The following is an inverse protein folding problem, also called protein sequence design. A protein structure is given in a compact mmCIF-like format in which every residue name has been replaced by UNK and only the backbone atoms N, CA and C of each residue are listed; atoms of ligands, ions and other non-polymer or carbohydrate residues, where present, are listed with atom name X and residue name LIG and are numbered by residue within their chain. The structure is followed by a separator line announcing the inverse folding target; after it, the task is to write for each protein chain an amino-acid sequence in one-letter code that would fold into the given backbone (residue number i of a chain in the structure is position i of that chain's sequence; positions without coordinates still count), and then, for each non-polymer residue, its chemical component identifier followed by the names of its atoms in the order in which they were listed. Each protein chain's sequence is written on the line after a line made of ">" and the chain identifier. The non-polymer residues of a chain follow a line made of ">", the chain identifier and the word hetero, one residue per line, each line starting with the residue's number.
data_IF_160294948734
#
_entry.id   IF_160294948734
#
_cell.length_a   1.000
_cell.length_b   1.000
_cell.length_c   1.000
_cell.angle_alpha   90.00
_cell.angle_beta   90.00
_cell.angle_gamma   90.00
#
_symmetry.space_group_name_H-M   'P 1'
#
loop_
_entity.id
_entity.type
_entity.pdbx_description
1 polymer ?
#
# COMPACT_ATOMS: atom_id res chain seq x y z
N UNK A 1 5.53 9.51 17.84
CA UNK A 1 5.37 9.00 16.22
C UNK A 1 5.62 10.33 15.50
N UNK A 2 6.30 8.96 14.75
CA UNK A 2 7.52 9.83 13.88
C UNK A 2 7.06 9.25 12.51
N UNK A 3 5.83 10.62 12.08
CA UNK A 3 5.80 10.49 10.59
C UNK A 3 6.86 11.41 9.59
N UNK A 4 7.34 10.06 8.68
CA UNK A 4 8.40 10.70 8.31
C UNK A 4 7.47 11.19 6.34
N UNK A 5 7.55 12.30 6.11
CA UNK A 5 7.31 12.88 4.74
C UNK A 5 8.65 13.43 4.69
N UNK A 6 8.90 12.67 3.37
CA UNK A 6 10.02 12.79 2.15
C UNK A 6 9.82 13.06 1.16
N UNK A 7 9.77 14.62 1.12
CA UNK A 7 9.24 14.98 -0.14
C UNK A 7 11.01 14.84 -1.41
N UNK A 8 11.08 14.03 -1.89
CA UNK A 8 12.13 14.25 -3.01
C UNK A 8 11.92 15.12 -4.22
N UNK A 9 12.01 15.80 -4.56
CA UNK A 9 12.52 16.94 -5.63
C UNK A 9 13.53 16.84 -6.14
N UNK A 10 13.85 15.77 -7.09
CA UNK A 10 14.80 16.31 -8.20
C UNK A 10 14.55 17.88 -9.09
N UNK A 11 15.33 18.45 -8.48
CA UNK A 11 15.59 20.10 -9.56
C UNK A 11 16.87 19.79 -10.36
N UNK A 12 16.16 18.95 -11.82
CA UNK A 12 17.19 18.92 -12.93
C UNK A 12 17.56 20.63 -13.84
N UNK A 13 17.90 21.12 -13.78
CA UNK A 13 18.15 22.12 -14.50
C UNK A 13 17.68 22.34 -16.03
N UNK A 14 17.36 23.31 -16.42
CA UNK A 14 17.08 23.82 -17.14
C UNK A 14 15.74 25.31 -18.08
N UNK A 15 16.70 26.20 -17.87
CA UNK A 15 16.10 27.30 -18.78
C UNK A 15 15.99 26.93 -20.24
N UNK A 16 14.17 26.55 -20.75
CA UNK A 16 14.14 26.88 -22.16
C UNK A 16 13.11 27.58 -22.61
N UNK A 17 13.74 28.45 -23.15
CA UNK A 17 12.24 29.39 -24.05
C UNK A 17 11.27 29.13 -23.14
N UNK A 18 10.63 30.68 -22.62
CA UNK A 18 9.37 31.30 -22.24
C UNK A 18 8.36 31.65 -23.15
N UNK A 19 8.57 32.01 -24.40
CA UNK A 19 7.59 32.39 -25.27
C UNK A 19 6.77 31.95 -26.27
N UNK A 20 5.88 31.68 -26.06
CA UNK A 20 4.96 30.94 -27.34
C UNK A 20 4.02 29.66 -26.74
N UNK A 21 3.88 29.00 -26.01
CA UNK A 21 2.83 27.38 -26.02
C UNK A 21 2.51 28.05 -24.79
N UNK A 22 1.68 27.04 -24.30
CA UNK A 22 0.56 27.23 -23.53
C UNK A 22 0.96 27.19 -21.99
N UNK A 23 -0.07 27.61 -21.17
CA UNK A 23 0.29 27.22 -19.72
C UNK A 23 0.89 26.27 -19.13
N UNK A 24 2.24 26.29 -19.38
CA UNK A 24 3.18 25.13 -18.58
C UNK A 24 2.25 24.27 -17.73
N UNK A 25 2.09 23.52 -18.43
CA UNK A 25 0.96 22.16 -17.69
C UNK A 25 1.85 21.60 -15.95
N UNK A 26 1.07 21.91 -15.32
CA UNK A 26 1.45 21.91 -13.62
C UNK A 26 1.77 20.19 -13.58
N UNK A 27 3.01 20.50 -12.58
CA UNK A 27 2.77 18.77 -12.20
C UNK A 27 2.11 18.14 -11.70
N UNK A 28 2.06 16.74 -11.68
CA UNK A 28 0.94 15.67 -11.54
C UNK A 28 1.53 15.46 -10.38
N UNK A 29 0.81 14.87 -8.95
CA UNK A 29 1.02 14.52 -7.83
C UNK A 29 0.79 12.85 -7.86
N UNK A 30 1.34 12.02 -7.48
CA UNK A 30 1.61 10.63 -7.28
C UNK A 30 1.72 10.64 -5.58
N UNK A 31 0.81 9.77 -4.65
CA UNK A 31 0.79 9.44 -3.73
C UNK A 31 0.61 8.22 -3.79
N UNK A 32 1.74 7.66 -3.16
CA UNK A 32 1.93 6.03 -2.63
C UNK A 32 1.99 6.15 -1.09
N UNK A 33 0.77 5.20 -0.77
CA UNK A 33 0.42 5.04 0.52
C UNK A 33 0.51 3.80 1.11
N UNK A 34 1.81 3.17 2.03
CA UNK A 34 1.95 1.95 2.50
C UNK A 34 1.59 1.89 3.90
N UNK A 35 -0.04 0.83 4.46
CA UNK A 35 -0.57 1.04 5.76
C UNK A 35 0.52 0.25 6.80
N UNK A 36 0.51 0.56 7.89
CA UNK A 36 1.25 -0.25 8.82
C UNK A 36 0.76 -1.83 8.97
N UNK A 37 1.38 -2.88 9.12
CA UNK A 37 0.99 -4.07 9.59
C UNK A 37 0.06 -4.53 9.72
N UNK A 38 -0.88 -5.80 9.67
CA UNK A 38 -2.28 -5.93 10.25
C UNK A 38 -3.46 -4.74 9.87
N UNK A 39 -3.05 -4.08 9.21
CA UNK A 39 -3.80 -2.63 9.31
C UNK A 39 -4.28 -2.56 7.86
N UNK A 40 -5.79 -2.37 7.44
CA UNK A 40 -6.41 -1.84 6.60
C UNK A 40 -7.39 -0.68 6.11
N UNK A 41 -7.73 0.07 5.37
CA UNK A 41 -8.15 1.62 5.38
C UNK A 41 -9.70 1.29 5.63
N UNK A 42 -10.37 0.00 5.72
CA UNK A 42 -11.84 -0.51 6.27
C UNK A 42 -11.67 -1.25 7.71
N UNK A 43 -10.12 -1.78 8.41
CA UNK A 43 -10.51 -2.38 9.33
C UNK A 43 -9.36 -2.09 10.44
N UNK A 44 -9.58 -1.58 11.43
CA UNK A 44 -8.89 -0.99 12.90
C UNK A 44 -8.03 -2.35 13.72
N UNK A 45 -7.54 -2.15 14.33
CA UNK A 45 -7.05 -3.32 15.55
C UNK A 45 -8.05 -3.50 16.52
N UNK A 46 -9.51 -2.70 16.54
CA UNK A 46 -10.29 -2.76 17.61
C UNK A 46 -11.54 -3.16 17.04
N UNK A 47 -11.81 -3.29 15.13
CA UNK A 47 -12.82 -4.34 15.02
C UNK A 47 -13.41 -3.15 13.68
N UNK A 48 -14.59 -3.07 13.31
CA UNK A 48 -15.04 -2.33 12.19
C UNK A 48 -15.25 -1.11 12.09
N UNK A 49 -15.39 -0.38 11.10
CA UNK A 49 -15.55 1.57 11.34
C UNK A 49 -15.95 2.00 12.41
N UNK A 50 -16.66 1.96 13.49
CA UNK A 50 -16.94 2.20 14.29
C UNK A 50 -16.33 2.67 16.10
N UNK A 51 -15.24 2.33 15.97
CA UNK A 51 -14.33 2.84 17.04
C UNK A 51 -13.10 2.83 16.49
N UNK A 52 -12.56 4.31 16.27
CA UNK A 52 -11.39 4.99 16.17
C UNK A 52 -10.12 4.37 16.97
N UNK A 53 -8.91 4.35 16.72
CA UNK A 53 -8.38 5.39 15.63
C UNK A 53 -8.05 4.39 14.32
N UNK A 54 -8.29 5.14 13.09
CA UNK A 54 -7.44 4.93 12.00
C UNK A 54 -6.34 4.89 12.04
N UNK A 55 -5.17 3.96 11.20
CA UNK A 55 -3.80 4.86 10.97
C UNK A 55 -4.06 6.34 10.35
N UNK A 56 -2.88 6.74 10.91
CA UNK A 56 -2.78 8.36 9.93
C UNK A 56 -2.65 8.06 8.39
N UNK A 57 -2.16 6.91 7.93
CA UNK A 57 -1.99 6.77 6.23
C UNK A 57 -3.33 6.37 5.76
N UNK A 58 -4.37 5.49 6.27
CA UNK A 58 -5.87 5.33 5.56
C UNK A 58 -7.12 7.01 6.02
N UNK A 59 -6.39 7.70 6.91
CA UNK A 59 -6.82 9.17 6.97
C UNK A 59 -6.36 10.16 5.98
N UNK A 60 -4.97 10.07 5.68
CA UNK A 60 -4.45 10.29 4.63
C UNK A 60 -5.04 9.76 3.07
N UNK A 61 -5.68 8.99 3.13
CA UNK A 61 -5.67 8.22 2.09
C UNK A 61 -7.54 8.55 1.81
N UNK A 62 -7.94 8.79 2.54
CA UNK A 62 -9.75 9.51 2.97
C UNK A 62 -9.47 10.73 2.85
N UNK A 63 -8.51 11.38 3.17
CA UNK A 63 -8.77 12.83 3.09
C UNK A 63 -8.08 13.56 1.44
N UNK A 64 -7.47 12.62 0.94
CA UNK A 64 -7.42 12.76 -0.28
C UNK A 64 -8.75 12.15 -1.39
N UNK A 65 -8.94 10.82 -1.21
CA UNK A 65 -9.67 10.57 -2.39
C UNK A 65 -11.50 10.64 -2.09
N UNK A 66 -11.58 11.77 -1.07
CA UNK A 66 -13.22 11.91 -0.53
C UNK A 66 -14.16 10.08 -0.26
N UNK A 67 -14.92 10.52 -1.39
CA UNK A 67 -16.27 9.12 -0.97
C UNK A 67 -16.40 8.08 -2.08
N UNK A 68 -15.03 8.54 -2.80
CA UNK A 68 -14.34 7.73 -4.07
C UNK A 68 -13.96 6.42 -3.97
N UNK A 69 -13.23 6.22 -2.09
CA UNK A 69 -12.15 5.67 -2.13
C UNK A 69 -12.84 3.99 -1.72
N UNK A 70 -13.82 3.40 -2.84
CA UNK A 70 -13.81 2.05 -2.31
C UNK A 70 -12.69 0.80 -3.05
N UNK A 71 -12.26 1.83 -3.98
CA UNK A 71 -11.05 1.36 -4.87
C UNK A 71 -9.61 1.42 -4.78
N UNK A 72 -9.62 1.68 -3.40
CA UNK A 72 -8.25 1.71 -3.10
C UNK A 72 -7.21 2.68 -3.96
N UNK A 73 -7.32 3.29 -4.81
CA UNK A 73 -7.03 3.94 -5.81
C UNK A 73 -7.86 5.07 -5.86
N UNK A 74 -7.67 6.31 -6.09
CA UNK A 74 -8.30 7.09 -7.20
C UNK A 74 -7.65 8.18 -7.65
N UNK A 75 -7.99 9.10 -8.96
CA UNK A 75 -7.65 9.95 -9.44
C UNK A 75 -8.76 11.31 -9.52
N UNK A 76 -8.03 12.37 -9.17
CA UNK A 76 -8.73 13.59 -9.00
C UNK A 76 -8.12 14.90 -8.96
N UNK A 77 -8.75 16.08 -9.46
CA UNK A 77 -7.56 17.29 -8.88
C UNK A 77 -7.99 17.74 -7.43
N UNK A 78 -6.06 18.11 -6.73
CA UNK A 78 -6.02 18.47 -5.94
C UNK A 78 -6.29 19.93 -5.28
N UNK A 79 -6.26 20.25 -4.12
CA UNK A 79 -6.67 22.05 -3.67
C UNK A 79 -6.30 22.60 -4.46
N UNK A 80 -4.85 22.29 -4.80
CA UNK A 80 -3.86 23.26 -5.81
C UNK A 80 -4.61 23.09 -7.62
N UNK A 81 -5.54 22.37 -7.79
CA UNK A 81 -6.01 22.15 -9.28
C UNK A 81 -4.98 21.31 -9.95
N UNK A 82 -4.17 21.00 -9.31
CA UNK A 82 -2.81 19.90 -9.79
C UNK A 82 -3.34 18.38 -9.68
N UNK A 83 -3.62 17.39 -11.29
CA UNK A 83 -4.04 15.96 -10.76
C UNK A 83 -3.06 15.80 -9.81
N UNK A 84 -4.15 14.43 -9.08
CA UNK A 84 -3.69 13.94 -8.01
C UNK A 84 -3.83 11.83 -8.27
N UNK A 85 -2.48 11.57 -8.58
CA UNK A 85 -3.09 9.79 -8.26
C UNK A 85 -2.43 9.19 -7.04
N UNK A 86 -3.44 8.91 -6.49
CA UNK A 86 -3.30 8.44 -5.10
C UNK A 86 -3.95 7.16 -4.88
N UNK A 87 -2.76 5.63 -4.19
CA UNK A 87 -3.16 4.71 -4.19
C UNK A 87 -2.47 4.20 -2.93
N UNK A 88 -3.54 3.38 -2.01
CA UNK A 88 -3.32 2.71 -1.17
C UNK A 88 -2.81 0.97 -1.23
N UNK A 89 -2.46 0.58 -0.36
CA UNK A 89 -1.79 -0.48 0.17
C UNK A 89 -2.41 -1.02 1.49
N UNK A 90 -2.62 -2.13 1.63
CA UNK A 90 -3.12 -2.32 3.24
C UNK A 90 -1.71 -3.03 3.90
N UNK A 91 -1.47 -2.93 5.03
CA UNK A 91 -0.21 -3.13 5.55
C UNK A 91 -0.39 -4.99 5.23
N UNK A 92 1.33 -5.46 5.74
CA UNK A 92 1.68 -7.06 5.44
C UNK A 92 0.29 -7.70 6.90
N UNK A 93 -0.35 -8.59 6.79
CA UNK A 93 -0.85 -9.37 7.59
C UNK A 93 -2.26 -9.22 7.61
N UNK A 94 -2.79 -7.96 7.09
CA UNK A 94 -4.54 -7.57 6.67
C UNK A 94 -5.18 -8.89 5.89
N UNK A 95 -4.85 -9.99 5.11
CA UNK A 95 -5.19 -10.50 4.35
C UNK A 95 -6.14 -11.77 5.14
N UNK A 96 -6.19 -12.33 6.18
CA UNK A 96 -6.48 -13.25 6.98
C UNK A 96 -7.50 -12.27 7.47
N UNK A 97 -7.81 -11.16 8.14
CA UNK A 97 -8.88 -10.26 8.38
C UNK A 97 -10.07 -10.09 7.64
N UNK A 98 -9.25 -9.51 5.73
CA UNK A 98 -10.15 -9.76 5.28
C UNK A 98 -10.73 -10.78 4.15
N UNK A 99 -10.49 -11.87 3.88
CA UNK A 99 -10.94 -13.47 3.75
C UNK A 99 -11.77 -13.48 5.10
N UNK A 100 -11.61 -13.10 6.22
CA UNK A 100 -12.65 -13.38 7.45
C UNK A 100 -13.86 -12.61 6.99
N UNK A 101 -13.68 -11.34 6.76
CA UNK A 101 -15.01 -10.05 6.48
C UNK A 101 -15.26 -11.57 5.04
N UNK A 102 -15.33 -11.43 4.25
CA UNK A 102 -15.65 -12.02 2.61
C UNK A 102 -16.52 -12.91 3.50
N UNK A 103 -16.21 -13.97 4.28
CA UNK A 103 -16.94 -15.02 4.49
C UNK A 103 -17.92 -14.95 5.23
N UNK A 104 -17.73 -13.78 6.20
CA UNK A 104 -18.72 -13.05 7.27
C UNK A 104 -20.10 -13.19 6.67
N UNK A 105 -19.38 -11.52 5.54
CA UNK A 105 -20.70 -11.04 4.73
C UNK A 105 -21.24 -11.72 3.90
N UNK A 106 -20.74 -13.03 3.41
CA UNK A 106 -21.37 -13.58 2.58
C UNK A 106 -22.42 -14.92 3.29
N UNK A 107 -22.85 -14.56 4.51
CA UNK A 107 -23.77 -15.18 5.15
C UNK A 107 -23.80 -16.47 5.46
N UNK A 108 -22.39 -17.13 4.99
CA UNK A 108 -22.18 -18.06 5.40
C UNK A 108 -21.82 -18.29 6.93
N UNK A 109 -23.13 -19.23 7.79
CA UNK A 109 -22.79 -19.16 9.10
C UNK A 109 -21.85 -20.15 9.62
N UNK A 110 -20.96 -19.82 10.84
CA UNK A 110 -20.05 -20.22 10.96
C UNK A 110 -20.05 -21.29 11.88
N UNK A 111 -21.06 -22.18 11.84
CA UNK A 111 -21.28 -23.25 12.22
C UNK A 111 -21.08 -24.57 11.11
N UNK A 112 -21.29 -23.94 9.95
CA UNK A 112 -21.66 -25.13 8.80
C UNK A 112 -19.95 -25.69 8.25
N UNK A 113 -19.43 -24.60 7.92
CA UNK A 113 -17.78 -24.74 7.17
C UNK A 113 -17.12 -25.50 8.70
N UNK A 114 -17.38 -25.09 9.98
CA UNK A 114 -15.96 -25.61 10.71
C UNK A 114 -16.78 -27.02 11.31
N UNK A 115 -17.95 -27.51 11.31
CA UNK A 115 -18.65 -28.62 11.66
C UNK A 115 -18.35 -29.50 10.87
N UNK A 116 -18.21 -29.67 9.74
CA UNK A 116 -18.09 -30.91 8.47
C UNK A 116 -16.94 -31.49 9.00
N UNK A 117 -15.80 -31.00 9.81
CA UNK A 117 -14.66 -31.39 10.03
C UNK A 117 -14.05 -30.62 11.51
N UNK A 118 -14.48 -31.63 12.52
CA UNK A 118 -13.80 -32.10 13.82
C UNK A 118 -13.13 -30.66 14.34
N UNK A 119 -13.98 -29.68 14.36
CA UNK A 119 -12.92 -28.72 15.04
C UNK A 119 -13.97 -27.84 17.08
N UNK A 120 -15.59 -28.48 16.95
CA UNK A 120 -15.83 -28.17 17.79
C UNK A 120 -15.72 -28.17 19.50
N UNK A 121 -15.14 -29.28 19.69
CA UNK A 121 -14.44 -29.74 21.05
C UNK A 121 -12.96 -28.79 21.63
N UNK A 122 -12.42 -28.30 20.36
CA UNK A 122 -10.93 -28.35 20.14
C UNK A 122 -10.11 -26.91 19.98
N UNK A 123 -11.08 -26.28 19.38
CA UNK A 123 -10.90 -24.82 18.96
C UNK A 123 -10.58 -23.97 20.27
N UNK A 124 -11.45 -23.99 21.58
CA UNK A 124 -11.45 -22.58 22.05
C UNK A 124 -9.96 -22.26 23.68
N UNK A 125 -9.68 -23.74 23.20
CA UNK A 125 -8.24 -23.85 24.26
C UNK A 125 -6.86 -24.50 23.61
N UNK A 126 -7.36 -24.54 22.38
CA UNK A 126 -6.10 -24.95 21.55
C UNK A 126 -6.20 -24.04 20.44
N UNK A 127 -6.69 -23.57 19.79
CA UNK A 127 -6.54 -23.60 18.28
C UNK A 127 -6.18 -21.59 18.37
N UNK A 128 -7.46 -21.06 19.48
CA UNK A 128 -6.72 -19.42 19.44
C UNK A 128 -5.34 -19.07 19.81
N UNK A 129 -4.66 -19.95 21.30
CA UNK A 129 -3.22 -19.46 20.94
C UNK A 129 -2.42 -20.06 19.97
N UNK A 130 -2.88 -21.26 19.37
CA UNK A 130 -2.04 -21.27 17.91
C UNK A 130 -2.26 -20.70 16.76
N UNK A 131 -3.40 -20.43 16.40
CA UNK A 131 -4.03 -19.35 15.12
C UNK A 131 -3.57 -17.98 15.86
N UNK A 132 -3.34 -17.39 16.78
CA UNK A 132 -2.67 -16.35 17.27
C UNK A 132 -1.24 -16.65 16.77
N UNK A 133 -1.00 -17.58 17.44
CA UNK A 133 0.93 -17.75 17.39
C UNK A 133 1.47 -18.14 15.83
N UNK A 134 0.26 -18.73 15.09
CA UNK A 134 0.27 -18.94 13.38
C UNK A 134 0.15 -17.79 13.20
N UNK A 135 -0.66 -16.70 13.26
CA UNK A 135 -0.63 -15.13 12.70
C UNK A 135 0.78 -14.89 12.95
N UNK A 136 1.00 -14.67 14.15
CA UNK A 136 2.53 -14.35 14.69
C UNK A 136 3.78 -14.54 14.00
N UNK A 137 3.56 -16.16 13.47
CA UNK A 137 4.79 -16.74 12.55
C UNK A 137 4.76 -16.69 11.43
N UNK A 138 3.38 -15.92 10.82
CA UNK A 138 3.21 -15.62 9.42
C UNK A 138 3.78 -14.37 9.50
N UNK A 139 3.43 -13.41 10.33
CA UNK A 139 3.98 -11.99 10.24
C UNK A 139 5.17 -12.08 10.85
N UNK A 140 5.90 -13.26 11.90
CA UNK A 140 7.12 -13.20 11.44
C UNK A 140 8.37 -13.76 10.33
N UNK A 141 7.45 -14.96 9.82
CA UNK A 141 7.87 -15.38 8.41
C UNK A 141 7.32 -14.28 7.05
N UNK A 142 6.80 -13.55 6.73
CA UNK A 142 6.61 -12.31 6.02
C UNK A 142 7.30 -11.53 6.46
N UNK A 143 8.09 -11.51 7.86
CA UNK A 143 9.22 -10.26 8.32
C UNK A 143 10.02 -11.03 7.90
N UNK A 144 10.88 -12.14 7.77
CA UNK A 144 12.07 -13.05 7.82
C UNK A 144 11.99 -13.37 6.29
N UNK A 145 11.09 -13.30 5.52
CA UNK A 145 11.16 -13.75 4.18
C UNK A 145 10.52 -12.32 3.16
N UNK A 146 10.29 -11.69 3.46
CA UNK A 146 10.30 -10.16 2.67
C UNK A 146 9.71 -10.30 2.10
N UNK A 147 8.37 -11.25 1.84
CA UNK A 147 7.96 -11.80 -0.04
C UNK A 147 6.89 -10.62 0.08
N UNK A 148 6.09 -10.34 0.82
CA UNK A 148 4.65 -8.95 0.63
C UNK A 148 5.90 -7.93 0.76
N UNK A 149 6.64 -7.77 1.12
CA UNK A 149 7.30 -6.47 1.16
C UNK A 149 7.57 -6.11 0.14
N UNK A 150 8.34 -6.81 -0.66
CA UNK A 150 8.75 -6.42 -2.02
C UNK A 150 7.67 -6.15 -3.18
N UNK A 151 6.55 -7.13 -2.92
CA UNK A 151 5.38 -7.30 -3.51
C UNK A 151 4.59 -5.87 -3.88
N UNK A 152 4.63 -5.40 -2.99
CA UNK A 152 3.72 -3.97 -2.73
C UNK A 152 4.60 -3.18 -3.40
N UNK A 153 6.06 -3.06 -3.32
CA UNK A 153 6.86 -2.18 -3.71
C UNK A 153 6.88 -2.02 -5.37
N UNK A 154 7.07 -3.46 -5.95
CA UNK A 154 6.77 -3.38 -7.33
C UNK A 154 5.44 -3.06 -7.71
N UNK A 155 4.40 -3.31 -7.48
CA UNK A 155 3.31 -3.07 -7.46
C UNK A 155 3.01 -1.59 -7.30
N UNK A 156 3.62 -1.32 -6.68
CA UNK A 156 3.62 0.59 -6.81
C UNK A 156 4.43 0.90 -7.76
N UNK A 157 5.82 0.06 -8.42
CA UNK A 157 6.25 1.18 -9.50
C UNK A 157 5.47 0.72 -10.97
N UNK A 158 4.69 -0.44 -10.85
CA UNK A 158 3.83 -0.89 -11.87
C UNK A 158 2.79 0.26 -12.23
N UNK A 159 1.92 0.62 -10.89
CA UNK A 159 1.61 1.68 -10.82
C UNK A 159 1.70 3.07 -11.18
N UNK A 160 3.00 3.63 -11.02
CA UNK A 160 3.45 4.57 -11.37
C UNK A 160 4.20 4.34 -12.89
N UNK A 161 4.47 3.41 -13.37
CA UNK A 161 4.52 3.04 -15.01
C UNK A 161 2.80 3.36 -15.35
N UNK A 162 2.06 2.57 -15.13
CA UNK A 162 0.78 2.68 -15.73
C UNK A 162 0.29 3.80 -16.19
N UNK A 163 0.31 4.94 -15.03
CA UNK A 163 0.16 6.22 -15.02
C UNK A 163 0.49 7.36 -15.88
N UNK A 164 2.19 6.34 -16.49
CA UNK A 164 2.93 7.44 -17.17
C UNK A 164 3.54 8.58 -16.14
N UNK A 165 4.27 8.27 -14.84
CA UNK A 165 4.84 9.57 -13.53
C UNK A 165 6.36 9.30 -14.87
N UNK A 166 6.53 10.78 -14.69
CA UNK A 166 7.63 11.72 -15.50
C UNK A 166 8.79 11.81 -14.44
N UNK A 167 10.02 11.90 -14.90
CA UNK A 167 10.43 13.11 -14.12
C UNK A 167 10.12 14.43 -13.50
N UNK A 168 9.55 15.35 -14.42
CA UNK A 168 8.81 16.52 -13.95
C UNK A 168 7.28 16.28 -13.08
N UNK A 169 7.02 14.61 -12.58
CA UNK A 169 5.75 15.19 -11.75
C UNK A 169 6.89 15.14 -10.25
N UNK A 170 5.25 14.52 -9.23
CA UNK A 170 5.91 14.79 -8.20
C UNK A 170 5.31 13.45 -7.74
N UNK A 171 6.44 12.53 -6.69
CA UNK A 171 5.97 12.01 -6.03
C UNK A 171 5.98 11.65 -4.60
N UNK A 172 5.28 11.52 -3.41
CA UNK A 172 5.18 11.20 -2.15
C UNK A 172 4.79 9.82 -1.60
N UNK A 173 6.00 9.28 -0.67
CA UNK A 173 5.97 8.37 -0.92
C UNK A 173 5.76 7.53 0.90
N UNK A 174 4.23 7.62 1.64
CA UNK A 174 4.32 7.69 3.00
C UNK A 174 3.84 6.27 3.30
N UNK A 175 4.82 5.50 4.79
CA UNK A 175 4.79 4.95 5.02
C UNK A 175 4.29 4.31 6.65
N UNK A 176 3.76 3.53 7.19
CA UNK A 176 3.59 3.62 8.82
C UNK A 176 4.12 2.59 9.03
N UNK A 177 4.88 2.36 9.96
CA UNK A 177 5.46 1.33 10.91
C UNK A 177 6.18 0.51 10.51
N UNK A 178 5.84 -1.12 10.27
CA UNK A 178 6.44 -1.38 9.35
C UNK A 178 6.83 -1.57 8.10
N UNK A 179 5.63 -0.85 7.37
CA UNK A 179 5.75 -0.23 5.59
C UNK A 179 6.66 0.64 5.83
N UNK A 180 7.65 1.59 6.39
CA UNK A 180 8.21 2.67 6.50
C UNK A 180 9.51 1.77 6.04
N UNK A 181 9.53 0.18 5.52
CA UNK A 181 10.58 -0.27 5.15
C UNK A 181 10.13 -0.79 3.79
N UNK A 182 8.70 -0.70 2.94
CA UNK A 182 8.46 -0.65 2.04
C UNK A 182 8.69 0.67 0.95
N UNK A 183 8.33 2.00 2.30
CA UNK A 183 8.92 3.17 1.45
C UNK A 183 9.77 3.48 0.95
N UNK A 184 11.47 3.09 2.21
CA UNK A 184 12.52 3.15 1.74
C UNK A 184 12.54 2.32 0.36
N UNK A 185 12.61 1.32 0.36
CA UNK A 185 12.91 0.34 -0.36
C UNK A 185 12.20 0.67 -1.86
N UNK A 186 11.30 1.22 -1.88
CA UNK A 186 10.35 1.93 -2.87
C UNK A 186 11.29 3.45 -3.84
N UNK A 187 11.90 4.25 -2.34
CA UNK A 187 12.95 5.36 -2.71
C UNK A 187 14.03 4.87 -3.53
N UNK A 188 14.54 4.04 -2.57
CA UNK A 188 16.30 3.01 -3.06
C UNK A 188 15.90 2.50 -4.35
N UNK A 189 14.70 1.79 -4.83
CA UNK A 189 15.24 1.05 -6.37
C UNK A 189 14.70 2.26 -7.09
N UNK A 190 13.96 3.56 -7.11
CA UNK A 190 14.19 4.59 -7.51
C UNK A 190 15.17 5.39 -7.96
N UNK A 191 15.66 5.89 -6.88
CA UNK A 191 16.82 6.59 -6.72
C UNK A 191 18.03 6.00 -7.51
N UNK A 192 18.26 4.54 -7.55
CA UNK A 192 19.16 4.00 -7.99
C UNK A 192 19.17 3.74 -9.41
N UNK A 193 17.47 3.07 -9.34
CA UNK A 193 17.45 2.79 -11.53
C UNK A 193 16.58 3.26 -12.03
N UNK A 194 15.89 4.59 -10.66
CA UNK A 194 14.51 5.19 -11.86
C UNK A 194 13.29 4.17 -11.98
N UNK A 195 12.54 5.36 -12.48
CA UNK A 195 11.27 4.28 -12.63
C UNK A 195 11.67 3.52 -14.26
N UNK A 196 11.17 2.16 -14.11
CA UNK A 196 11.17 0.74 -15.68
C UNK A 196 10.71 1.37 -16.53
N UNK A 197 10.99 1.45 -17.54
CA UNK A 197 10.61 1.70 -19.06
C UNK A 197 9.31 1.10 -19.65
N UNK A 198 9.34 -0.52 -18.85
CA UNK A 198 8.44 -1.26 -19.55
C UNK A 198 8.62 -2.30 -18.68
N UNK A 199 7.39 -3.45 -18.92
CA UNK A 199 7.46 -5.10 -18.46
C UNK A 199 8.60 -5.83 -18.11
N UNK A 200 9.71 -5.42 -19.20
CA UNK A 200 10.62 -6.39 -19.49
C UNK A 200 11.57 -6.04 -18.40
N UNK A 201 11.81 -4.71 -18.22
CA UNK A 201 12.35 -3.71 -17.49
C UNK A 201 12.53 -4.34 -15.56
N UNK A 202 10.82 -4.21 -15.70
CA UNK A 202 10.25 -4.93 -14.60
C UNK A 202 10.75 -6.28 -13.64
N UNK A 203 10.69 -7.10 -15.12
CA UNK A 203 10.84 -8.63 -15.31
C UNK A 203 12.70 -8.44 -14.76
N UNK A 204 13.26 -7.87 -15.16
CA UNK A 204 14.61 -7.55 -14.51
C UNK A 204 15.25 -6.99 -13.21
N UNK A 205 14.28 -6.14 -12.66
CA UNK A 205 14.50 -6.01 -11.42
C UNK A 205 14.02 -6.32 -10.85
N UNK A 206 12.78 -7.22 -10.82
CA UNK A 206 12.25 -8.41 -10.16
C UNK A 206 13.23 -9.68 -9.63
N UNK A 207 13.66 -10.26 -10.48
CA UNK A 207 14.90 -11.30 -10.50
C UNK A 207 16.28 -10.68 -10.23
N UNK A 208 16.36 -9.45 -9.88
CA UNK A 208 17.68 -8.66 -9.32
C UNK A 208 17.55 -9.01 -7.78
N UNK A 209 16.25 -9.07 -7.13
CA UNK A 209 15.69 -8.60 -5.85
C UNK A 209 15.36 -10.03 -5.56
N UNK A 210 14.99 -10.73 -6.43
CA UNK A 210 14.52 -12.84 -5.99
C UNK A 210 15.97 -13.19 -5.40
N UNK A 211 17.25 -13.07 -5.97
CA UNK A 211 18.44 -12.97 -5.83
C UNK A 211 19.12 -13.01 -4.35
N UNK A 212 18.69 -11.99 -3.94
CA UNK A 212 18.90 -11.33 -2.05
C UNK A 212 18.31 -12.10 -0.71
#
# INVERSE_FOLDING_TARGET
>A
MLLLVLTCSCSMAREVAQDALGQPERPRNFIVLFDGAGQDKNITTEGFRDVWPFTSVAEIFWAACGASADERECHQKGPDGREQYVRYWSGPGTEAKTAYREQHEQGKCITEVLEENYWKAMSDKLVKPVAEKLAEYTDTLSFMTGLRVTEHVFQALEYLMKHGMTANDRLYIIGFSRSGVQSRLLQGILATYGLPADGSDMRRLRNEFCLL
#
